data_IF_463288098106
#
_entry.id   IF_463288098106
#
_cell.length_a   1.000
_cell.length_b   1.000
_cell.length_c   1.000
_cell.angle_alpha   90.00
_cell.angle_beta   90.00
_cell.angle_gamma   90.00
#
_symmetry.space_group_name_H-M   'P 1'
#
loop_
_entity.id
_entity.type
_entity.pdbx_description
1 polymer ?
#
# COMPACT_ATOMS: atom_id res chain seq x y z
N UNK A 1 21.57 16.28 31.43
CA UNK A 1 21.27 14.98 31.26
C UNK A 1 20.01 14.73 30.93
N UNK A 2 19.90 14.51 29.59
CA UNK A 2 18.37 14.59 29.08
C UNK A 2 17.77 13.25 29.54
N UNK A 3 16.94 13.33 30.32
CA UNK A 3 16.30 11.81 30.90
C UNK A 3 15.45 10.80 29.70
N UNK A 4 16.26 9.99 29.37
CA UNK A 4 15.45 9.15 28.32
C UNK A 4 13.91 8.46 29.41
N UNK A 5 13.02 9.04 28.88
CA UNK A 5 11.73 8.68 29.08
C UNK A 5 11.57 7.24 29.09
N UNK A 6 10.83 6.40 30.31
CA UNK A 6 11.55 5.04 30.84
C UNK A 6 10.61 3.93 29.96
N UNK A 7 9.57 4.29 28.93
CA UNK A 7 9.21 3.68 27.94
C UNK A 7 10.04 3.41 26.59
N UNK A 8 11.04 4.61 26.66
CA UNK A 8 12.09 4.41 25.22
C UNK A 8 13.62 3.85 25.63
N UNK A 9 13.30 3.34 27.21
CA UNK A 9 14.68 2.90 27.74
C UNK A 9 14.94 1.94 27.10
N UNK A 10 16.41 1.22 26.64
CA UNK A 10 16.35 0.52 25.85
C UNK A 10 16.05 0.07 24.50
N UNK A 11 15.54 1.46 23.95
CA UNK A 11 15.25 1.08 22.93
C UNK A 11 15.91 2.24 21.48
N UNK A 12 16.61 3.18 22.41
CA UNK A 12 17.25 4.53 21.65
C UNK A 12 19.05 3.98 22.50
N UNK A 13 19.60 4.83 21.41
CA UNK A 13 21.35 4.95 21.18
C UNK A 13 22.00 6.43 21.29
N UNK A 14 22.76 6.75 21.74
CA UNK A 14 23.30 7.81 21.71
C UNK A 14 24.19 7.86 20.42
N UNK A 15 23.83 8.29 19.71
CA UNK A 15 24.99 8.46 18.07
C UNK A 15 25.33 10.44 17.94
N UNK A 16 26.54 10.22 17.70
CA UNK A 16 27.67 11.71 17.10
C UNK A 16 27.53 11.56 15.43
N UNK A 17 26.57 12.77 14.87
CA UNK A 17 27.09 12.98 13.81
C UNK A 17 28.21 13.48 13.17
N UNK A 18 28.71 13.69 11.97
CA UNK A 18 29.98 13.79 11.23
C UNK A 18 31.16 15.18 11.61
N UNK A 19 30.20 15.91 12.78
CA UNK A 19 30.08 17.55 13.36
C UNK A 19 30.29 17.10 14.92
N UNK A 20 30.28 15.77 15.73
CA UNK A 20 30.23 15.37 17.08
C UNK A 20 29.46 15.62 17.51
N UNK A 21 27.76 16.47 16.91
CA UNK A 21 26.54 16.58 17.92
C UNK A 21 26.00 15.38 18.36
N UNK A 22 25.52 15.35 19.52
CA UNK A 22 25.17 14.00 19.81
C UNK A 22 23.53 14.83 19.10
N UNK A 23 23.22 13.05 18.63
CA UNK A 23 21.65 13.01 18.25
C UNK A 23 21.55 11.38 19.25
N UNK A 24 20.03 11.01 18.95
CA UNK A 24 19.43 10.00 19.45
C UNK A 24 19.03 9.25 17.75
N UNK A 25 19.56 7.72 18.19
CA UNK A 25 18.60 6.97 17.34
C UNK A 25 18.17 6.39 17.65
N UNK A 26 16.49 5.92 17.05
CA UNK A 26 15.41 5.29 17.07
C UNK A 26 16.08 3.94 17.07
N UNK A 27 16.00 2.26 18.15
CA UNK A 27 15.91 0.84 17.59
C UNK A 27 14.59 0.68 17.42
N UNK A 28 14.49 0.87 15.78
CA UNK A 28 12.78 0.43 15.32
C UNK A 28 12.45 -0.82 15.80
N UNK A 29 13.56 -1.85 15.80
CA UNK A 29 12.74 -2.93 15.62
C UNK A 29 12.33 -3.07 17.21
N UNK A 30 13.00 -3.31 18.71
CA UNK A 30 12.73 -2.83 19.63
C UNK A 30 11.70 -2.41 20.14
N UNK A 31 11.49 -1.12 19.59
CA UNK A 31 10.28 -0.18 19.73
C UNK A 31 9.14 -1.02 19.00
N UNK A 32 9.06 -1.51 17.83
CA UNK A 32 8.08 -2.81 17.33
C UNK A 32 7.64 -3.58 18.02
N UNK A 33 8.27 -4.53 18.57
CA UNK A 33 7.87 -5.74 19.19
C UNK A 33 7.60 -5.13 20.81
N UNK A 34 8.07 -4.34 21.17
CA UNK A 34 7.44 -3.81 22.90
C UNK A 34 6.18 -2.98 22.51
N UNK A 35 6.11 -2.01 21.30
CA UNK A 35 4.97 -1.43 21.26
C UNK A 35 3.82 -1.51 20.13
N UNK A 36 4.08 -2.39 19.44
CA UNK A 36 3.63 -2.79 18.45
C UNK A 36 1.63 -2.93 18.76
N UNK A 37 1.03 -1.89 18.41
CA UNK A 37 -0.65 -1.96 18.15
C UNK A 37 -1.41 -2.19 17.12
N UNK A 38 -1.92 -3.02 17.01
CA UNK A 38 -2.52 -3.28 15.91
C UNK A 38 -4.05 -2.51 15.84
N UNK A 39 -4.73 -2.59 17.12
CA UNK A 39 -5.69 -1.86 17.25
C UNK A 39 -6.00 -0.38 16.73
N UNK A 40 -4.94 0.35 16.72
CA UNK A 40 -4.84 1.47 16.15
C UNK A 40 -4.64 1.77 14.26
N UNK A 41 -4.54 0.31 13.82
CA UNK A 41 -4.43 0.22 12.50
C UNK A 41 -5.88 0.60 11.78
N UNK A 42 -6.25 1.83 10.66
CA UNK A 42 -7.31 2.06 10.16
C UNK A 42 -6.93 1.99 9.01
N UNK A 43 -7.46 1.66 7.58
CA UNK A 43 -7.95 2.18 6.40
C UNK A 43 -9.11 2.97 6.13
N UNK A 44 -8.40 3.75 4.94
CA UNK A 44 -9.68 4.61 4.57
C UNK A 44 -10.09 4.33 3.01
N UNK A 45 -11.28 3.93 2.80
CA UNK A 45 -12.11 4.05 1.43
C UNK A 45 -12.66 4.84 1.09
N UNK A 46 -12.26 5.65 -0.20
CA UNK A 46 -13.12 6.85 -0.48
C UNK A 46 -13.24 6.42 -2.16
N UNK A 47 -14.49 7.13 -2.96
CA UNK A 47 -14.60 6.80 -4.27
C UNK A 47 -13.85 7.30 -4.86
N UNK A 48 -13.36 6.58 -6.03
CA UNK A 48 -11.70 6.62 -6.89
C UNK A 48 -12.17 8.16 -7.54
N UNK A 49 -13.61 8.75 -7.77
CA UNK A 49 -13.59 9.69 -8.67
C UNK A 49 -13.23 11.05 -7.87
N UNK A 50 -12.93 11.02 -6.62
CA UNK A 50 -12.61 11.74 -5.62
C UNK A 50 -10.92 12.01 -5.40
N UNK A 51 -10.15 11.27 -5.75
CA UNK A 51 -8.67 11.09 -5.34
C UNK A 51 -8.13 11.50 -6.99
N UNK A 52 -8.09 12.66 -7.13
CA UNK A 52 -7.22 13.16 -8.53
C UNK A 52 -6.32 14.07 -8.00
N UNK A 53 -5.26 13.37 -7.10
CA UNK A 53 -3.86 13.80 -6.92
C UNK A 53 -3.24 13.54 -7.70
N UNK A 54 -2.39 14.01 -8.69
CA UNK A 54 -1.22 13.94 -9.17
C UNK A 54 -0.10 12.95 -8.91
N UNK A 55 0.25 13.58 -7.51
CA UNK A 55 1.12 12.48 -6.10
C UNK A 55 0.78 12.67 -5.39
N UNK A 56 0.43 11.33 -5.22
CA UNK A 56 -0.18 10.85 -3.78
C UNK A 56 0.27 11.13 -2.45
N UNK A 57 1.70 11.48 -2.55
CA UNK A 57 2.67 11.65 -0.70
C UNK A 57 2.46 13.16 -0.52
N UNK A 58 2.94 13.88 -1.98
CA UNK A 58 2.34 15.18 -2.00
C UNK A 58 1.62 16.22 -1.57
N UNK A 59 0.01 15.75 -1.93
CA UNK A 59 -0.95 16.05 -2.08
C UNK A 59 -1.85 15.43 -0.79
N UNK A 60 -2.04 16.29 0.56
CA UNK A 60 -2.76 15.69 1.69
C UNK A 60 -4.30 15.04 0.75
N UNK A 61 -4.97 14.21 1.66
CA UNK A 61 -6.73 13.80 1.56
C UNK A 61 -7.26 15.04 2.30
N UNK A 62 -8.32 15.62 2.08
CA UNK A 62 -9.36 16.22 2.53
C UNK A 62 -10.35 15.10 3.15
N UNK A 63 -10.99 15.82 3.82
CA UNK A 63 -12.41 15.32 4.67
C UNK A 63 -12.96 14.67 3.55
N UNK A 64 -13.66 13.33 3.05
CA UNK A 64 -15.22 13.32 2.37
C UNK A 64 -16.25 12.75 2.81
N UNK A 65 -17.44 13.48 2.85
CA UNK A 65 -18.49 12.77 3.70
C UNK A 65 -19.19 11.04 2.84
N UNK A 66 -18.58 10.86 1.76
CA UNK A 66 -18.44 9.72 1.27
C UNK A 66 -17.38 8.38 1.54
N UNK A 67 -16.53 8.84 2.31
CA UNK A 67 -15.42 8.35 3.00
C UNK A 67 -15.84 6.98 3.62
N UNK A 68 -14.90 6.31 4.21
CA UNK A 68 -15.65 4.58 4.62
C UNK A 68 -14.20 4.59 5.60
N UNK A 69 -14.05 4.93 6.84
CA UNK A 69 -12.78 4.60 7.87
C UNK A 69 -13.55 3.17 8.80
N UNK A 70 -12.19 1.82 8.39
CA UNK A 70 -12.33 0.66 8.77
C UNK A 70 -11.16 0.60 9.91
N UNK A 71 -11.66 0.26 10.81
CA UNK A 71 -10.08 -0.34 12.03
C UNK A 71 -9.90 -1.75 11.50
N UNK A 72 -9.27 -1.64 10.92
CA UNK A 72 -8.65 -3.35 10.46
C UNK A 72 -7.18 -3.40 10.38
N UNK A 73 -6.67 -4.23 11.09
CA UNK A 73 -5.80 -4.74 10.96
C UNK A 73 -4.46 -5.10 9.78
N UNK A 74 -3.45 -4.60 9.03
CA UNK A 74 -2.75 -4.16 8.01
C UNK A 74 -2.83 -6.03 7.67
N UNK A 75 -2.43 -7.18 8.84
CA UNK A 75 -1.95 -7.86 8.12
C UNK A 75 -3.55 -8.79 7.84
N UNK A 76 -5.00 -8.50 8.23
CA UNK A 76 -5.84 -8.81 7.67
C UNK A 76 -6.09 -9.07 6.64
N UNK A 77 -6.67 -10.59 6.31
CA UNK A 77 -6.99 -11.12 4.71
C UNK A 77 -8.23 -10.09 4.35
N UNK A 78 -8.94 -9.41 5.13
CA UNK A 78 -10.15 -9.14 4.62
C UNK A 78 -9.85 -7.97 3.42
N UNK A 79 -8.33 -7.21 3.49
CA UNK A 79 -7.84 -6.22 3.09
C UNK A 79 -7.65 -6.58 1.44
N UNK A 80 -7.17 -8.23 1.76
CA UNK A 80 -6.97 -8.77 0.24
C UNK A 80 -8.07 -8.91 -0.68
N UNK A 81 -9.40 -9.15 0.48
CA UNK A 81 -10.73 -9.56 -0.44
C UNK A 81 -11.06 -8.04 -0.92
N UNK A 82 -10.83 -6.96 -0.51
CA UNK A 82 -11.49 -5.77 -0.43
C UNK A 82 -10.02 -5.64 -1.68
N UNK A 83 -9.25 -5.68 -1.85
CA UNK A 83 -8.27 -5.48 -3.10
C UNK A 83 -8.80 -6.28 -4.44
N UNK A 84 -8.99 -7.50 -4.12
CA UNK A 84 -9.35 -8.66 -5.07
C UNK A 84 -10.47 -8.16 -5.84
N UNK A 85 -11.65 -7.56 -5.02
CA UNK A 85 -13.28 -7.13 -5.65
C UNK A 85 -12.96 -6.05 -6.76
N UNK A 86 -11.58 -5.30 -6.69
CA UNK A 86 -11.96 -4.09 -8.32
C UNK A 86 -11.19 -5.25 -9.30
N UNK A 87 -11.18 -7.14 -9.38
CA UNK A 87 -11.48 -7.70 -10.40
C UNK A 87 -12.05 -8.65 -10.61
N UNK A 88 -12.21 -9.25 -9.36
CA UNK A 88 -12.84 -10.03 -9.20
C UNK A 88 -14.34 -9.63 -8.12
N UNK A 89 -15.44 -10.38 -9.15
CA UNK A 89 -16.86 -10.35 -8.20
C UNK A 89 -16.57 -10.91 -6.76
N UNK A 90 -17.17 -10.25 -5.65
CA UNK A 90 -17.03 -10.43 -4.43
C UNK A 90 -18.64 -10.06 -3.59
N UNK A 91 -18.92 -11.12 -2.92
CA UNK A 91 -20.34 -10.82 -2.17
C UNK A 91 -20.06 -9.77 -1.56
N UNK A 92 -21.21 -8.63 -1.34
CA UNK A 92 -20.96 -7.41 -0.42
C UNK A 92 -21.54 -8.10 0.88
N UNK A 93 -22.08 -9.33 1.19
CA UNK A 93 -22.41 -9.99 2.37
C UNK A 93 -21.66 -10.28 2.91
N UNK A 94 -20.26 -11.19 2.18
CA UNK A 94 -19.34 -11.49 3.10
C UNK A 94 -18.51 -10.68 3.28
N UNK A 95 -17.88 -9.78 2.35
CA UNK A 95 -17.32 -8.44 3.05
C UNK A 95 -18.08 -8.00 4.37
N UNK A 96 -19.42 -7.46 4.36
CA UNK A 96 -19.74 -6.76 5.13
C UNK A 96 -19.69 -7.61 6.59
N UNK A 97 -19.41 -8.89 6.58
CA UNK A 97 -19.43 -9.47 7.58
C UNK A 97 -18.20 -9.95 8.46
N UNK A 98 -17.33 -9.89 7.60
CA UNK A 98 -15.74 -9.85 7.67
C UNK A 98 -15.37 -8.74 8.33
N UNK A 99 -15.83 -7.43 8.01
CA UNK A 99 -15.57 -6.01 8.42
C UNK A 99 -16.52 -5.70 9.48
N UNK A 100 -16.92 -6.00 10.50
CA UNK A 100 -18.36 -5.92 11.14
C UNK A 100 -18.53 -4.63 11.08
N UNK A 101 -19.16 -4.14 9.78
CA UNK A 101 -19.54 -2.94 9.58
C UNK A 101 -21.05 -2.33 10.32
N UNK A 102 -20.66 -1.13 10.76
CA UNK A 102 -21.90 -0.56 11.71
C UNK A 102 -23.04 -0.26 10.13
N UNK A 103 -24.24 -0.20 10.54
CA UNK A 103 -25.49 0.50 9.91
C UNK A 103 -24.90 1.79 9.51
N UNK A 104 -24.50 2.25 10.16
CA UNK A 104 -24.15 4.06 9.33
C UNK A 104 -23.22 3.47 8.57
N UNK A 105 -21.95 2.94 8.13
CA UNK A 105 -21.03 3.18 7.38
C UNK A 105 -21.62 2.01 6.24
N UNK A 106 -22.76 1.43 6.41
CA UNK A 106 -23.48 0.41 4.90
C UNK A 106 -23.27 1.40 3.77
N UNK A 107 -24.18 2.51 3.54
CA UNK A 107 -24.41 2.91 2.61
C UNK A 107 -23.28 3.43 1.89
N UNK A 108 -22.28 4.13 2.55
CA UNK A 108 -21.61 4.47 2.05
C UNK A 108 -19.85 3.72 1.33
N UNK A 109 -20.40 2.26 2.34
CA UNK A 109 -19.54 1.19 2.02
C UNK A 109 -20.33 0.62 0.61
N UNK A 110 -21.62 0.54 0.51
CA UNK A 110 -21.82 -0.17 -0.79
C UNK A 110 -22.14 0.94 -1.87
N UNK A 111 -22.19 1.92 -2.00
CA UNK A 111 -21.74 2.81 -2.82
C UNK A 111 -20.62 3.01 -3.56
N UNK A 112 -19.44 2.40 -2.81
CA UNK A 112 -18.06 2.27 -3.72
C UNK A 112 -18.07 0.78 -4.55
N UNK A 113 -18.86 0.09 -4.94
CA UNK A 113 -18.94 -1.09 -5.15
C UNK A 113 -20.11 -0.93 -6.14
N UNK A 114 -20.49 -1.88 -7.07
CA UNK A 114 -21.28 -1.59 -8.56
C UNK A 114 -21.18 -3.46 -8.96
N UNK A 115 -22.01 -3.45 -9.74
CA UNK A 115 -22.90 -4.97 -10.31
C UNK A 115 -21.60 -5.01 -12.35
N UNK A 116 -20.79 -3.88 -12.54
CA UNK A 116 -20.00 -3.86 -13.65
C UNK A 116 -18.90 -4.38 -13.49
N UNK A 117 -18.35 -5.72 -14.09
CA UNK A 117 -17.48 -6.30 -14.30
C UNK A 117 -16.16 -5.20 -14.93
N UNK A 118 -14.94 -5.12 -14.37
CA UNK A 118 -14.17 -4.45 -15.22
C UNK A 118 -13.55 -4.80 -16.30
N UNK A 119 -13.71 -3.99 -17.26
CA UNK A 119 -13.06 -3.85 -18.17
C UNK A 119 -11.57 -4.58 -18.06
N UNK A 120 -11.37 -5.65 -19.72
CA UNK A 120 -9.98 -6.70 -19.04
C UNK A 120 -8.86 -6.48 -18.71
N UNK A 121 -8.73 -7.04 -18.02
CA UNK A 121 -7.48 -7.64 -16.81
C UNK A 121 -6.16 -8.01 -18.02
N UNK A 122 -4.97 -7.09 -17.54
CA UNK A 122 -4.34 -7.42 -18.00
C UNK A 122 -3.34 -8.68 -17.85
N UNK A 123 -3.44 -9.75 -18.55
CA UNK A 123 -3.09 -11.10 -18.40
C UNK A 123 -1.66 -10.95 -18.37
N UNK A 124 -0.51 -11.93 -18.19
CA UNK A 124 0.75 -12.21 -17.78
C UNK A 124 0.90 -11.83 -19.18
N UNK A 125 2.07 -11.41 -19.34
CA UNK A 125 2.99 -10.73 -20.98
C UNK A 125 3.37 -12.24 -21.28
N UNK A 126 2.84 -12.33 -22.44
CA UNK A 126 3.56 -13.26 -22.99
C UNK A 126 4.18 -13.53 -24.50
N UNK A 127 4.64 -12.32 -24.61
CA UNK A 127 5.54 -12.00 -25.60
C UNK A 127 7.23 -12.33 -25.40
N UNK A 128 8.07 -12.36 -26.71
CA UNK A 128 9.34 -13.18 -26.44
C UNK A 128 10.60 -11.69 -25.93
N UNK A 129 9.56 -10.78 -26.14
CA UNK A 129 10.55 -9.27 -25.81
C UNK A 129 10.56 -9.31 -24.48
N UNK A 130 11.44 -8.16 -23.74
CA UNK A 130 11.17 -7.67 -22.55
C UNK A 130 10.11 -6.28 -23.02
N UNK A 131 8.92 -6.39 -22.25
CA UNK A 131 8.20 -5.51 -21.58
C UNK A 131 8.59 -4.14 -20.78
N UNK A 132 8.78 -3.06 -20.90
CA UNK A 132 9.30 -2.09 -19.67
C UNK A 132 7.76 -1.12 -19.62
N UNK A 133 7.23 -1.06 -18.48
CA UNK A 133 6.14 -0.38 -18.55
C UNK A 133 6.59 0.83 -16.98
N UNK A 134 6.70 1.91 -17.45
CA UNK A 134 6.27 3.14 -16.38
C UNK A 134 5.59 4.01 -15.58
N UNK A 135 5.35 3.60 -14.35
CA UNK A 135 3.85 4.04 -13.48
C UNK A 135 4.06 5.33 -13.27
N UNK A 136 5.41 5.92 -12.88
CA UNK A 136 5.79 7.34 -12.91
C UNK A 136 6.37 7.50 -11.77
N UNK A 137 6.59 8.10 -11.15
CA UNK A 137 8.48 8.21 -10.31
C UNK A 137 9.31 7.70 -10.71
N UNK A 138 9.46 6.31 -9.59
CA UNK A 138 10.32 5.83 -9.60
C UNK A 138 9.68 3.88 -10.21
N UNK A 139 8.30 3.76 -9.78
CA UNK A 139 7.70 2.89 -10.14
C UNK A 139 8.24 1.92 -11.84
N UNK A 140 8.63 1.31 -11.79
CA UNK A 140 8.47 0.58 -13.17
C UNK A 140 8.12 -1.22 -13.00
N UNK A 141 7.27 -1.40 -14.10
CA UNK A 141 6.75 -3.05 -14.08
C UNK A 141 7.77 -3.75 -15.60
N UNK A 142 8.67 -4.48 -15.24
CA UNK A 142 9.13 -5.26 -16.26
C UNK A 142 8.67 -6.57 -16.60
N UNK A 143 8.12 -7.15 -17.31
CA UNK A 143 7.86 -8.24 -17.60
C UNK A 143 8.55 -8.54 -19.02
N UNK A 144 8.83 -10.32 -18.80
CA UNK A 144 8.96 -11.24 -19.52
C UNK A 144 8.14 -12.11 -19.34
N UNK A 145 8.07 -13.43 -20.48
CA UNK A 145 7.33 -14.63 -20.56
C UNK A 145 6.85 -15.21 -19.40
N UNK A 146 8.34 -15.06 -18.50
CA UNK A 146 8.60 -16.32 -17.33
C UNK A 146 8.39 -15.17 -16.39
N UNK A 147 8.79 -13.85 -16.39
CA UNK A 147 8.82 -13.10 -14.78
C UNK A 147 8.19 -11.98 -14.90
N UNK A 148 7.47 -11.12 -13.67
CA UNK A 148 7.19 -10.03 -13.90
C UNK A 148 7.96 -9.54 -12.57
N UNK A 149 8.51 -8.32 -12.60
CA UNK A 149 9.10 -7.55 -11.41
C UNK A 149 8.48 -5.98 -11.48
N UNK A 150 8.13 -5.75 -10.41
CA UNK A 150 7.73 -4.46 -9.90
C UNK A 150 8.80 -3.47 -9.34
N UNK A 151 9.75 -2.63 -9.40
CA UNK A 151 10.19 -1.94 -8.59
C UNK A 151 9.36 -0.54 -8.44
N UNK A 152 10.02 -0.48 -6.65
CA UNK A 152 9.06 1.17 -6.10
C UNK A 152 8.34 1.61 -6.44
N UNK A 153 7.10 0.39 -6.20
CA UNK A 153 5.99 0.89 -6.70
C UNK A 153 5.10 1.76 -5.78
N UNK A 154 5.04 2.93 -6.43
CA UNK A 154 3.91 4.43 -5.99
C UNK A 154 3.09 4.33 -7.46
N UNK A 155 1.99 3.90 -7.15
CA UNK A 155 0.57 4.24 -8.13
C UNK A 155 -0.64 4.87 -8.02
N UNK A 156 -0.46 5.77 -9.17
CA UNK A 156 -1.61 6.38 -9.49
C UNK A 156 -3.17 5.66 -9.41
N UNK A 157 -3.92 6.55 -8.17
CA UNK A 157 -5.24 5.60 -8.87
C UNK A 157 -6.43 6.44 -9.92
N UNK A 158 -6.14 7.41 -10.89
CA UNK A 158 -6.87 7.85 -11.86
C UNK A 158 -5.60 7.86 -13.23
N UNK A 159 -6.28 7.44 -14.59
CA UNK A 159 -5.55 7.77 -15.68
C UNK A 159 -5.22 8.88 -16.15
N UNK A 160 -5.43 10.09 -15.36
CA UNK A 160 -5.43 11.37 -16.12
C UNK A 160 -3.72 11.41 -16.78
N UNK A 161 -4.18 12.54 -17.80
CA UNK A 161 -2.97 12.01 -18.62
C UNK A 161 -1.90 11.13 -18.67
N UNK A 162 -2.53 10.12 -19.50
CA UNK A 162 -2.03 9.24 -19.80
C UNK A 162 -1.25 7.57 -19.19
N UNK A 163 -1.29 8.14 -17.34
CA UNK A 163 -0.72 7.00 -16.41
C UNK A 163 -1.05 5.88 -16.88
N UNK A 164 -0.41 4.65 -15.99
CA UNK A 164 -0.67 3.37 -15.74
C UNK A 164 -1.28 3.81 -14.11
N UNK A 165 -2.13 2.58 -14.03
CA UNK A 165 -2.99 2.51 -12.68
C UNK A 165 -3.14 0.88 -12.14
N UNK A 166 -3.37 1.29 -10.95
CA UNK A 166 -3.59 -0.64 -10.52
C UNK A 166 -4.25 -1.16 -11.22
N UNK A 167 -5.23 -0.92 -12.31
CA UNK A 167 -5.77 -2.31 -13.28
C UNK A 167 -4.84 -2.30 -14.22
N UNK A 168 -3.82 -1.48 -14.65
CA UNK A 168 -2.75 -1.51 -15.74
C UNK A 168 -1.41 -2.90 -15.03
N UNK A 169 -2.05 -3.20 -13.96
CA UNK A 169 -0.83 -4.43 -13.49
C UNK A 169 -1.40 -6.05 -13.53
N UNK A 170 -0.37 -6.74 -14.07
CA UNK A 170 -0.50 -8.11 -13.70
C UNK A 170 -1.33 -8.42 -13.07
N UNK A 171 -1.97 -10.00 -13.51
CA UNK A 171 -3.18 -10.67 -12.28
C UNK A 171 -2.16 -10.99 -11.18
N UNK A 172 -0.62 -11.18 -11.36
CA UNK A 172 0.50 -11.93 -10.59
C UNK A 172 1.86 -11.32 -10.76
N UNK A 173 2.59 -10.71 -9.72
CA UNK A 173 3.57 -9.99 -9.56
C UNK A 173 4.49 -11.19 -9.09
N UNK A 174 6.10 -11.36 -9.76
CA UNK A 174 6.72 -12.74 -9.03
C UNK A 174 7.41 -11.29 -8.01
N UNK A 175 8.01 -10.62 -8.22
CA UNK A 175 8.60 -10.08 -7.78
C UNK A 175 8.83 -8.56 -7.57
N UNK A 176 8.16 -7.95 -6.22
CA UNK A 176 8.39 -6.80 -5.82
C UNK A 176 9.53 -6.38 -5.36
N UNK A 177 10.85 -4.69 -6.14
CA UNK A 177 11.57 -4.53 -5.11
C UNK A 177 11.46 -3.13 -4.80
N UNK A 178 11.98 -3.09 -3.23
CA UNK A 178 12.15 -2.25 -2.76
C UNK A 178 13.17 -1.43 -2.70
N UNK A 179 13.85 -0.29 -3.46
CA UNK A 179 15.34 0.53 -3.62
C UNK A 179 15.64 0.58 -2.50
N UNK A 180 14.93 1.34 -1.39
CA UNK A 180 15.42 1.68 -0.30
C UNK A 180 13.96 2.42 0.37
N UNK A 181 14.32 3.04 2.03
CA UNK A 181 12.57 2.87 2.99
C UNK A 181 12.20 4.37 2.77
N UNK A 182 12.52 5.42 1.28
CA UNK A 182 11.42 6.48 1.55
C UNK A 182 10.53 6.14 0.80
N UNK A 183 9.38 7.17 1.62
CA UNK A 183 8.31 6.89 1.37
C UNK A 183 7.78 6.89 -0.02
N UNK A 184 8.65 7.42 -1.28
CA UNK A 184 8.16 7.85 -2.71
C UNK A 184 8.87 6.38 -3.26
N UNK A 185 9.67 6.11 -2.67
CA UNK A 185 9.83 3.96 -3.17
C UNK A 185 8.95 2.97 -2.21
N UNK A 186 9.26 3.32 -0.43
CA UNK A 186 8.49 2.39 0.08
C UNK A 186 6.74 2.62 0.52
N UNK A 187 5.69 2.55 -0.34
CA UNK A 187 4.32 3.18 0.15
C UNK A 187 4.00 1.91 0.52
N UNK A 188 3.61 1.96 1.59
CA UNK A 188 2.55 0.98 3.01
C UNK A 188 1.47 0.99 2.12
N UNK A 189 0.78 1.90 1.90
CA UNK A 189 -0.57 2.16 0.71
C UNK A 189 -0.56 1.08 -0.05
N UNK A 190 0.11 1.15 -1.29
CA UNK A 190 0.50 0.66 -2.69
C UNK A 190 0.90 -1.02 -2.28
N UNK A 191 1.21 -0.88 -1.18
CA UNK A 191 1.47 -2.56 -0.81
C UNK A 191 0.63 -3.28 -0.22
N UNK A 192 -0.33 -2.86 0.66
CA UNK A 192 -1.32 -3.57 1.10
C UNK A 192 -2.31 -3.85 0.04
N UNK A 193 -2.16 -2.87 -1.06
CA UNK A 193 -3.32 -3.05 -2.53
C UNK A 193 -3.10 -3.76 -2.82
N UNK A 194 -1.54 -4.38 -3.13
CA UNK A 194 -1.00 -5.42 -4.35
C UNK A 194 -0.50 -6.43 -3.49
N UNK A 195 -0.26 -6.49 -2.32
CA UNK A 195 0.13 -7.88 -1.93
C UNK A 195 -0.48 -9.61 -2.42
N UNK A 196 -1.73 -8.96 -2.12
CA UNK A 196 -2.83 -10.28 -2.65
C UNK A 196 -2.09 -10.92 -4.19
N UNK A 197 -1.88 -10.34 -4.76
CA UNK A 197 -0.99 -10.24 -5.72
C UNK A 197 0.57 -11.12 -6.19
N UNK A 198 1.15 -10.55 -5.20
CA UNK A 198 2.95 -10.63 -5.39
C UNK A 198 3.14 -11.69 -4.56
N UNK A 199 4.06 -12.47 -5.09
CA UNK A 199 5.02 -13.41 -4.68
C UNK A 199 5.69 -13.05 -3.86
N UNK A 200 6.84 -12.65 -4.10
CA UNK A 200 7.77 -11.81 -3.22
C UNK A 200 7.88 -10.42 -3.12
N UNK A 201 8.34 -9.99 -1.94
CA UNK A 201 9.03 -8.79 -1.80
C UNK A 201 9.96 -8.74 -1.46
N UNK A 202 11.16 -8.48 -1.92
CA UNK A 202 12.73 -8.12 -1.60
C UNK A 202 12.97 -6.35 -1.08
N UNK A 203 13.47 -6.63 -0.29
CA UNK A 203 13.79 -5.06 0.66
C UNK A 203 15.30 -5.14 1.09
N UNK A 204 15.88 -3.75 1.09
CA UNK A 204 17.29 -3.69 1.48
C UNK A 204 17.42 -4.11 2.65
N UNK A 205 18.62 -5.07 2.72
CA UNK A 205 19.23 -5.72 4.11
C UNK A 205 19.76 -4.27 4.95
N UNK A 206 19.16 -4.25 6.04
CA UNK A 206 19.45 -2.82 6.68
C UNK A 206 19.75 -3.39 7.96
N UNK A 207 21.09 -3.41 8.06
CA UNK A 207 22.21 -3.48 9.69
C UNK A 207 21.91 -2.34 10.55
#
# INVERSE_FOLDING_TARGET
YFKIPKFLAGCVELVYDMNHNPSIRFIESFIYHKYYDKSSQTILLSPLESDKRSFILSTPRFPNPKDVHLQVSFDDSVIDLLCRSRRHGVSLNELRQNLNLSAKCNENFEALFNNIPPSSFNQKYNGEDIKVRYFGHACVLIETKNISLLIDPLIAYDKGDERFTFLDLPNFIDYVLITHSHQDHFSLETLLQIRHQVRYIVVPDNN
#
